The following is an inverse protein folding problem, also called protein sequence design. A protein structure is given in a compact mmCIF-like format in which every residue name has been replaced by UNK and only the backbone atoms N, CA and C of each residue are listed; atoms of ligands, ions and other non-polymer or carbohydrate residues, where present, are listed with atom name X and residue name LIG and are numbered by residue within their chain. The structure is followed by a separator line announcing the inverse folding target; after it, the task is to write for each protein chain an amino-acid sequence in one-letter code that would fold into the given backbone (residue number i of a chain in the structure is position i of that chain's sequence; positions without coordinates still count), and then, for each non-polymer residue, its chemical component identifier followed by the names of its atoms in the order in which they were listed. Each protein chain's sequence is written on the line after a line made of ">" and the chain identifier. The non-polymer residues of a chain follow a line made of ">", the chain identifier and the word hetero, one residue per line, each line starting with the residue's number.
data_IF_903328636057
#
_entry.id   IF_903328636057
#
_cell.length_a   1.000
_cell.length_b   1.000
_cell.length_c   1.000
_cell.angle_alpha   90.00
_cell.angle_beta   90.00
_cell.angle_gamma   90.00
#
_symmetry.space_group_name_H-M   'P 1'
#
loop_
_entity.id
_entity.type
_entity.pdbx_description
1 polymer ?
#
# COMPACT_ATOMS: atom_id res chain seq x y z
N UNK A 1 2.49 2.52 -40.90
CA UNK A 1 3.00 1.04 -39.65
C UNK A 1 3.87 1.94 -39.28
N UNK A 2 5.08 2.38 -38.89
CA UNK A 2 6.09 2.78 -37.91
C UNK A 2 5.42 4.28 -36.91
N UNK A 3 4.47 5.08 -37.72
CA UNK A 3 4.22 6.05 -37.11
C UNK A 3 2.98 5.86 -36.17
N UNK A 4 2.39 4.53 -36.62
CA UNK A 4 1.54 4.30 -35.81
C UNK A 4 2.08 3.18 -34.32
N UNK A 5 3.22 2.64 -34.66
CA UNK A 5 3.71 2.05 -33.67
C UNK A 5 4.65 2.52 -32.61
N UNK A 6 5.38 3.89 -33.15
CA UNK A 6 5.51 4.95 -32.17
C UNK A 6 4.82 5.97 -31.17
N UNK A 7 3.45 6.08 -31.93
CA UNK A 7 1.97 6.43 -30.75
C UNK A 7 2.16 5.28 -29.53
N UNK A 8 2.13 4.03 -30.09
CA UNK A 8 1.91 3.06 -28.79
C UNK A 8 3.27 2.60 -27.77
N UNK A 9 4.55 3.39 -28.50
CA UNK A 9 5.51 3.11 -27.29
C UNK A 9 5.07 4.09 -26.32
N UNK A 10 5.50 4.14 -24.93
CA UNK A 10 5.28 4.84 -23.91
C UNK A 10 7.04 4.11 -24.06
N UNK A 11 7.54 5.68 -23.81
CA UNK A 11 8.76 6.00 -23.09
C UNK A 11 8.88 6.51 -21.88
N UNK A 12 9.29 5.47 -20.73
CA UNK A 12 9.30 6.08 -19.93
C UNK A 12 10.41 6.82 -19.59
N UNK A 13 9.97 8.07 -18.61
CA UNK A 13 11.04 9.34 -18.55
C UNK A 13 11.89 8.77 -17.54
N UNK A 14 13.56 9.33 -17.78
CA UNK A 14 14.17 8.90 -16.48
C UNK A 14 13.79 8.92 -15.66
N UNK A 15 14.40 8.03 -14.43
CA UNK A 15 13.92 7.66 -12.75
C UNK A 15 14.87 8.82 -12.68
N UNK A 16 14.50 9.85 -11.84
CA UNK A 16 14.94 11.04 -10.71
C UNK A 16 16.09 10.35 -9.85
N UNK A 17 17.06 10.96 -9.52
CA UNK A 17 18.10 10.43 -8.99
C UNK A 17 17.40 9.96 -7.15
N UNK A 18 16.77 10.85 -6.75
CA UNK A 18 16.08 10.71 -5.63
C UNK A 18 14.51 10.01 -5.81
N UNK A 19 13.73 9.08 -6.16
CA UNK A 19 12.57 8.35 -6.06
C UNK A 19 12.58 7.35 -5.12
N UNK A 20 10.98 7.19 -4.76
CA UNK A 20 10.47 6.80 -4.10
C UNK A 20 9.75 5.31 -5.20
N UNK A 21 10.60 4.22 -5.23
CA UNK A 21 9.40 3.20 -6.31
C UNK A 21 8.41 2.42 -5.62
N UNK A 22 7.46 2.68 -6.39
CA UNK A 22 6.19 1.79 -5.95
C UNK A 22 6.03 0.54 -6.71
N UNK A 23 6.07 -0.60 -6.30
CA UNK A 23 5.96 -1.92 -6.78
C UNK A 23 5.01 -3.02 -6.18
N UNK A 24 4.64 -3.90 -7.14
CA UNK A 24 3.41 -4.65 -6.98
C UNK A 24 4.35 -5.99 -5.86
N UNK A 25 3.07 -6.91 -4.94
CA UNK A 25 3.86 -7.57 -3.87
C UNK A 25 4.88 -8.84 -5.03
N UNK A 26 4.33 -9.06 -5.86
CA UNK A 26 5.27 -10.47 -6.53
C UNK A 26 6.35 -9.61 -7.43
N UNK A 27 6.70 -8.49 -7.47
CA UNK A 27 7.49 -7.78 -8.30
C UNK A 27 8.62 -7.48 -7.23
N UNK A 28 8.60 -7.09 -6.06
CA UNK A 28 9.36 -6.78 -5.13
C UNK A 28 10.65 -7.84 -4.17
N UNK A 29 10.16 -8.93 -5.06
CA UNK A 29 11.59 -10.37 -5.23
C UNK A 29 13.02 -9.63 -6.16
N UNK A 30 12.64 -8.74 -7.34
CA UNK A 30 13.40 -8.44 -8.04
C UNK A 30 14.40 -7.08 -7.92
N UNK A 31 13.91 -6.67 -6.86
CA UNK A 31 14.16 -5.43 -6.63
C UNK A 31 15.31 -5.68 -5.37
N UNK A 32 16.67 -5.01 -6.01
CA UNK A 32 17.52 -5.02 -5.08
C UNK A 32 17.94 -3.67 -4.09
N UNK A 33 16.58 -3.27 -3.89
CA UNK A 33 17.02 -1.79 -2.42
C UNK A 33 17.17 -2.56 -1.10
N UNK A 34 18.31 -1.71 -0.23
CA UNK A 34 18.76 -2.49 0.78
C UNK A 34 17.56 -2.09 2.14
N UNK A 35 16.31 -1.26 1.90
CA UNK A 35 15.01 -0.95 2.44
C UNK A 35 14.03 -1.13 1.90
N UNK A 36 13.39 -1.96 2.72
CA UNK A 36 11.73 -1.79 1.94
C UNK A 36 10.44 -1.36 3.21
N UNK A 37 9.81 -0.64 2.50
CA UNK A 37 8.65 -0.63 3.47
C UNK A 37 7.33 -1.13 2.75
N UNK A 38 6.76 -2.23 3.44
CA UNK A 38 5.82 -3.24 2.90
C UNK A 38 4.44 -2.78 3.33
N UNK A 39 3.29 -2.21 2.19
CA UNK A 39 2.31 -1.69 3.04
C UNK A 39 1.45 -2.67 2.35
N UNK A 40 0.23 -2.34 3.51
CA UNK A 40 -1.12 -3.42 2.93
C UNK A 40 -0.62 -4.71 3.21
N UNK A 41 -0.34 -4.78 4.20
CA UNK A 41 -0.09 -6.35 4.63
C UNK A 41 -1.10 -7.01 5.94
N UNK A 42 -2.32 -6.81 5.43
CA UNK A 42 -3.76 -7.54 6.23
C UNK A 42 -4.50 -8.62 5.63
N UNK A 43 -5.23 -9.22 6.12
CA UNK A 43 -5.53 -10.57 5.75
C UNK A 43 -6.60 -9.97 4.64
N UNK A 44 -6.77 -10.87 3.43
CA UNK A 44 -7.30 -10.93 2.48
C UNK A 44 -6.72 -10.05 1.35
N UNK A 45 -5.29 -9.17 1.62
CA UNK A 45 -4.42 -8.44 0.30
C UNK A 45 -3.46 -9.44 0.16
N UNK A 46 -2.91 -9.98 1.21
CA UNK A 46 -1.49 -10.54 1.33
C UNK A 46 -1.57 -11.50 2.06
N UNK A 47 -1.62 -12.64 2.32
CA UNK A 47 -2.23 -13.25 1.02
C UNK A 47 -3.71 -12.76 0.33
N UNK A 48 -3.79 -12.94 -0.84
CA UNK A 48 -5.10 -12.55 -1.44
C UNK A 48 -5.58 -13.84 -1.42
N UNK A 49 -7.17 -14.15 -0.81
CA UNK A 49 -7.83 -15.25 -0.40
C UNK A 49 -8.95 -15.39 -1.55
N UNK A 50 -9.41 -15.92 -1.94
CA UNK A 50 -10.82 -16.48 -2.90
C UNK A 50 -11.78 -16.68 -2.50
N UNK A 51 -12.96 -16.11 -1.83
CA UNK A 51 -13.72 -16.56 -0.55
C UNK A 51 -15.24 -16.34 -1.70
N UNK A 52 -16.29 -17.12 -1.32
CA UNK A 52 -17.13 -17.45 -1.90
C UNK A 52 -17.35 -17.43 -3.17
N UNK A 53 -16.65 -18.14 -3.88
CA UNK A 53 -17.00 -19.09 -5.24
C UNK A 53 -17.59 -19.60 -5.28
N UNK A 54 -18.78 -19.77 -5.88
CA UNK A 54 -19.95 -21.05 -6.20
C UNK A 54 -19.72 -22.13 -6.78
N UNK A 55 -19.23 -21.49 -7.27
CA UNK A 55 -19.21 -22.27 -8.88
C UNK A 55 -17.69 -23.35 -8.90
N UNK A 56 -16.34 -22.82 -8.07
CA UNK A 56 -15.56 -23.58 -8.32
C UNK A 56 -14.85 -22.79 -6.65
N UNK A 57 -15.41 -23.95 -5.90
CA UNK A 57 -14.70 -23.38 -4.12
C UNK A 57 -13.44 -24.42 -4.25
N UNK A 58 -12.70 -23.81 -3.37
CA UNK A 58 -11.35 -23.60 -3.24
C UNK A 58 -11.19 -25.32 -2.76
N UNK A 59 -11.84 -26.04 -1.89
CA UNK A 59 -11.51 -27.96 -2.29
C UNK A 59 -11.79 -28.36 -3.45
N UNK A 60 -12.68 -28.01 -4.43
CA UNK A 60 -12.93 -28.03 -6.03
C UNK A 60 -11.27 -27.96 -6.32
N UNK A 61 -10.62 -26.76 -6.33
CA UNK A 61 -9.58 -26.31 -6.53
C UNK A 61 -8.21 -27.00 -6.53
N UNK A 62 -8.25 -27.52 -5.84
CA UNK A 62 -7.35 -28.03 -5.08
C UNK A 62 -7.32 -29.63 -5.44
N UNK A 63 -8.51 -30.54 -5.80
CA UNK A 63 -8.52 -31.60 -6.17
C UNK A 63 -8.25 -31.79 -7.83
N UNK A 64 -8.77 -30.73 -8.48
CA UNK A 64 -8.56 -29.90 -10.09
C UNK A 64 -6.80 -29.68 -9.91
N UNK A 65 -6.15 -29.59 -9.03
CA UNK A 65 -4.67 -29.12 -9.41
C UNK A 65 -4.44 -27.87 -9.57
N UNK A 66 -5.27 -26.89 -9.55
CA UNK A 66 -5.62 -25.48 -9.71
C UNK A 66 -4.90 -24.74 -8.49
N UNK A 67 -4.70 -23.18 -8.88
CA UNK A 67 -4.21 -22.22 -7.85
C UNK A 67 -5.53 -22.19 -7.01
N UNK A 68 -4.82 -22.67 -5.62
CA UNK A 68 -5.87 -22.48 -4.18
C UNK A 68 -5.32 -21.57 -2.88
N UNK A 69 -6.58 -21.25 -2.37
CA UNK A 69 -6.00 -20.60 -1.07
C UNK A 69 -4.39 -20.66 -0.47
N UNK A 70 -3.87 -22.10 -0.42
CA UNK A 70 -3.53 -23.10 0.30
C UNK A 70 -1.57 -22.87 -0.83
N UNK A 71 -2.08 -23.00 -1.62
CA UNK A 71 -0.43 -22.82 -2.85
C UNK A 71 -0.17 -21.04 -2.69
N UNK A 72 -1.33 -20.11 -2.68
CA UNK A 72 -1.07 -18.60 -2.84
C UNK A 72 -0.55 -18.32 -1.26
N UNK A 73 -1.03 -19.21 -0.29
CA UNK A 73 -0.43 -18.82 1.13
C UNK A 73 1.14 -19.21 1.08
N UNK A 74 1.09 -20.71 0.73
CA UNK A 74 2.59 -21.29 0.54
C UNK A 74 3.66 -19.79 -0.09
N UNK A 75 2.94 -20.08 -1.57
CA UNK A 75 3.94 -18.76 -2.31
C UNK A 75 4.13 -17.39 -1.47
N UNK A 76 3.76 -16.92 -0.76
CA UNK A 76 3.25 -15.55 -0.56
C UNK A 76 4.31 -15.31 1.13
N UNK A 77 4.30 -16.61 2.09
CA UNK A 77 4.86 -17.46 2.75
C UNK A 77 6.36 -17.29 2.28
N UNK A 78 6.74 -17.96 1.78
CA UNK A 78 8.20 -18.49 1.11
C UNK A 78 8.34 -16.77 0.59
N UNK A 79 8.05 -15.99 -0.40
CA UNK A 79 8.34 -14.61 -0.85
C UNK A 79 8.44 -13.74 0.35
N UNK A 80 7.74 -13.61 1.14
CA UNK A 80 7.98 -12.93 2.46
C UNK A 80 9.38 -13.24 3.40
N UNK A 81 9.41 -14.80 3.36
CA UNK A 81 10.75 -15.28 4.65
C UNK A 81 11.95 -14.83 3.45
N UNK A 82 12.09 -15.01 2.00
CA UNK A 82 13.15 -14.82 0.78
C UNK A 82 13.27 -13.10 1.20
N UNK A 83 12.16 -12.07 1.56
CA UNK A 83 12.98 -10.57 1.27
C UNK A 83 13.21 -10.39 2.92
N UNK A 84 12.89 -10.82 3.70
CA UNK A 84 13.44 -10.90 5.39
C UNK A 84 14.80 -11.27 5.31
N UNK A 85 14.94 -12.73 4.91
CA UNK A 85 16.28 -12.99 4.50
C UNK A 85 17.68 -12.49 3.88
N UNK A 86 16.81 -11.65 2.66
CA UNK A 86 17.79 -11.24 1.91
C UNK A 86 18.24 -9.99 2.18
N UNK A 87 17.45 -9.27 3.47
CA UNK A 87 18.16 -7.68 3.94
C UNK A 87 18.14 -7.77 5.18
N UNK A 88 19.12 -8.50 5.84
CA UNK A 88 19.77 -8.73 6.92
C UNK A 88 20.94 -7.68 7.30
N UNK A 89 21.70 -6.97 6.40
CA UNK A 89 22.29 -6.33 7.00
C UNK A 89 22.31 -4.48 7.69
N UNK A 90 23.61 -4.19 7.61
CA UNK A 90 23.31 -2.71 9.12
C UNK A 90 22.66 -1.67 8.42
N UNK A 91 21.23 -1.37 9.44
CA UNK A 91 20.99 0.34 8.83
C UNK A 91 19.80 0.10 8.10
N UNK A 92 19.76 -1.44 7.72
CA UNK A 92 18.13 -1.02 6.33
C UNK A 92 17.94 -2.41 7.11
N UNK A 93 16.34 -3.08 6.30
CA UNK A 93 15.56 -3.94 5.96
C UNK A 93 14.23 -3.92 5.92
N UNK A 94 13.04 -5.08 6.17
CA UNK A 94 12.34 -4.64 5.91
C UNK A 94 11.24 -4.12 7.23
N UNK A 95 10.73 -3.29 6.75
CA UNK A 95 9.43 -2.76 7.26
C UNK A 95 7.87 -3.16 7.28
N UNK A 96 7.44 -3.23 8.22
CA UNK A 96 5.64 -3.69 7.78
C UNK A 96 4.88 -2.44 8.35
N UNK A 97 4.39 -2.24 7.26
CA UNK A 97 3.06 -1.33 8.08
C UNK A 97 1.41 -1.93 7.93
N UNK A 98 1.03 -2.06 8.75
CA UNK A 98 -0.42 -2.91 8.32
C UNK A 98 -1.58 -1.57 8.70
N UNK A 99 -2.18 -1.34 7.90
CA UNK A 99 -3.70 -0.73 8.51
C UNK A 99 -4.57 -1.35 9.11
N UNK A 100 -5.20 -0.20 10.13
CA UNK A 100 -6.09 -0.60 11.70
C UNK A 100 -7.55 -0.77 10.66
N UNK A 101 -7.67 0.37 9.72
CA UNK A 101 -8.87 0.30 9.33
C UNK A 101 -8.89 1.09 7.81
N UNK A 102 -9.76 0.20 6.72
CA UNK A 102 -9.79 0.76 5.48
C UNK A 102 -10.12 2.29 5.00
N UNK A 103 -9.98 2.60 3.72
CA UNK A 103 -10.72 3.97 3.35
C UNK A 103 -12.30 3.94 3.71
N UNK A 104 -12.94 3.23 4.21
CA UNK A 104 -14.26 3.01 4.13
C UNK A 104 -14.63 3.16 6.01
N UNK A 105 -13.74 2.86 6.86
CA UNK A 105 -13.34 2.76 8.49
C UNK A 105 -13.62 1.51 8.50
N UNK A 106 -14.08 0.25 7.54
CA UNK A 106 -14.28 -1.06 8.44
C UNK A 106 -12.63 -1.37 8.96
N UNK A 107 -13.03 -2.15 10.34
CA UNK A 107 -11.64 -2.71 10.79
C UNK A 107 -10.90 -3.92 9.92
N UNK A 108 -9.33 -3.47 9.92
CA UNK A 108 -8.81 -4.82 9.16
C UNK A 108 -8.31 -5.59 9.64
N UNK A 109 -8.20 -6.58 9.21
CA UNK A 109 -6.53 -7.61 10.22
C UNK A 109 -5.28 -7.58 9.67
N UNK A 110 -4.31 -7.96 10.56
CA UNK A 110 -3.08 -8.14 10.07
C UNK A 110 -3.30 -9.40 9.09
N UNK A 111 -1.92 -9.46 8.59
CA UNK A 111 -2.36 -10.76 7.67
C UNK A 111 -1.59 -12.01 8.72
N UNK A 112 -2.21 -13.07 8.50
CA UNK A 112 -1.69 -14.16 9.02
C UNK A 112 -0.37 -14.64 8.65
N UNK A 113 0.29 -13.89 7.84
CA UNK A 113 1.37 -14.29 7.22
C UNK A 113 2.45 -13.71 8.42
N UNK A 114 2.15 -12.47 9.13
CA UNK A 114 2.98 -11.81 10.45
C UNK A 114 2.72 -12.68 11.61
N UNK A 115 1.97 -14.11 11.52
CA UNK A 115 2.03 -14.85 12.79
C UNK A 115 2.98 -16.03 12.39
N UNK A 116 3.76 -15.93 11.47
CA UNK A 116 4.39 -17.03 11.05
C UNK A 116 6.05 -16.90 12.08
N UNK A 117 5.75 -17.61 13.08
CA UNK A 117 6.56 -17.52 14.12
C UNK A 117 6.68 -18.72 15.06
N UNK A 118 7.66 -18.80 15.79
CA UNK A 118 8.11 -20.02 16.75
C UNK A 118 7.00 -19.32 18.12
N UNK A 119 5.80 -20.51 18.29
CA UNK A 119 5.49 -19.90 18.75
C UNK A 119 5.52 -19.24 20.67
N UNK A 120 6.96 -19.33 21.44
CA UNK A 120 7.20 -18.77 22.19
C UNK A 120 7.29 -16.99 22.07
N UNK A 121 7.45 -17.16 20.64
CA UNK A 121 7.68 -15.46 19.88
C UNK A 121 5.61 -14.64 19.68
N UNK A 122 4.77 -15.45 19.57
CA UNK A 122 3.67 -15.52 18.64
C UNK A 122 2.83 -14.60 20.06
N UNK A 123 2.85 -14.47 21.34
CA UNK A 123 2.28 -13.37 22.13
C UNK A 123 3.26 -11.92 22.51
N UNK A 124 4.33 -11.91 21.87
CA UNK A 124 5.06 -10.71 21.51
C UNK A 124 4.26 -9.96 20.34
N UNK A 125 4.77 -10.75 19.33
CA UNK A 125 4.12 -10.58 18.11
C UNK A 125 2.17 -10.07 18.04
N UNK A 126 1.72 -10.63 18.49
CA UNK A 126 -0.03 -10.18 19.15
C UNK A 126 0.34 -8.87 19.77
N UNK A 127 1.06 -8.47 20.70
CA UNK A 127 1.15 -7.40 20.98
C UNK A 127 1.46 -6.51 20.61
N UNK A 128 2.24 -6.66 19.83
CA UNK A 128 2.82 -5.12 18.68
C UNK A 128 2.08 -5.11 17.42
N UNK A 129 1.45 -6.15 17.15
CA UNK A 129 0.39 -5.91 15.65
C UNK A 129 -1.26 -5.70 16.52
N UNK A 130 -1.69 -5.48 17.94
CA UNK A 130 -3.09 -5.64 18.10
C UNK A 130 -2.73 -4.04 19.22
N UNK A 131 -1.49 -4.11 19.55
CA UNK A 131 -1.13 -2.95 21.27
C UNK A 131 -1.94 -1.54 20.36
N UNK A 132 -1.83 -0.73 21.13
CA UNK A 132 -1.87 0.51 20.62
C UNK A 132 -0.29 0.83 20.15
N UNK A 133 -0.59 1.54 19.07
CA UNK A 133 0.54 2.23 18.38
C UNK A 133 1.20 3.36 19.41
N UNK A 134 2.15 3.02 19.77
CA UNK A 134 3.15 4.26 20.88
C UNK A 134 2.75 5.62 19.84
N UNK A 135 1.79 6.57 20.68
CA UNK A 135 1.90 7.77 19.88
C UNK A 135 3.27 8.19 20.10
N UNK A 136 3.55 8.00 18.58
CA UNK A 136 4.71 9.05 18.80
C UNK A 136 4.68 10.61 19.31
N UNK A 137 5.05 11.26 19.87
CA UNK A 137 4.89 12.27 20.79
C UNK A 137 5.80 13.05 20.35
N UNK A 138 6.50 12.60 19.17
CA UNK A 138 7.17 13.14 17.93
C UNK A 138 6.39 13.71 16.81
N UNK A 139 5.20 13.53 16.75
CA UNK A 139 4.30 13.75 15.09
C UNK A 139 4.80 15.55 15.50
N UNK A 140 4.67 16.01 16.44
CA UNK A 140 5.15 17.25 16.58
C UNK A 140 5.83 18.28 16.02
N UNK A 141 7.39 17.38 15.30
CA UNK A 141 8.02 17.31 13.97
C UNK A 141 7.07 17.27 12.56
N UNK A 142 5.89 18.33 12.56
CA UNK A 142 5.69 18.95 11.11
C UNK A 142 6.98 19.29 10.66
N UNK A 143 7.82 18.11 9.74
CA UNK A 143 8.26 18.89 8.85
C UNK A 143 7.44 20.33 8.48
N UNK A 144 8.67 21.36 8.25
CA UNK A 144 7.68 22.80 7.83
C UNK A 144 7.09 22.51 6.35
N UNK A 145 6.25 21.92 6.39
CA UNK A 145 5.80 21.74 4.74
C UNK A 145 4.58 22.79 5.05
N UNK A 146 4.80 24.06 4.77
CA UNK A 146 4.12 25.12 4.58
C UNK A 146 3.73 25.15 3.40
N UNK A 147 2.22 24.72 3.15
CA UNK A 147 1.65 25.33 1.82
C UNK A 147 1.09 26.69 1.84
N UNK A 148 2.63 27.44 1.17
CA UNK A 148 2.22 28.78 0.71
C UNK A 148 1.27 28.87 -0.07
N UNK A 149 -0.37 28.92 -0.57
CA UNK A 149 -1.15 29.11 -1.40
C UNK A 149 -0.73 30.36 -2.08
N UNK A 150 -0.47 29.82 -3.40
CA UNK A 150 -0.32 30.93 -3.97
C UNK A 150 -1.30 31.78 -4.37
N UNK A 151 -1.02 33.24 -4.23
CA UNK A 151 -2.10 34.16 -4.15
C UNK A 151 -3.10 33.84 -5.99
N UNK A 152 -3.72 33.09 -6.45
CA UNK A 152 -4.76 33.03 -7.39
C UNK A 152 -6.19 34.27 -7.03
N UNK A 153 -6.14 35.26 -7.71
CA UNK A 153 -8.01 35.24 -7.74
C UNK A 153 -8.84 34.37 -8.36
N UNK A 154 -9.39 34.04 -7.63
CA UNK A 154 -10.51 33.31 -7.97
C UNK A 154 -11.84 34.22 -8.46
N UNK A 155 -12.62 33.56 -9.45
CA UNK A 155 -13.21 34.83 -10.53
C UNK A 155 -14.22 34.93 -9.28
N UNK A 156 -15.21 36.39 -9.38
CA UNK A 156 -16.23 37.04 -8.74
C UNK A 156 -17.61 35.74 -8.76
N UNK A 157 -17.24 34.90 -8.99
CA UNK A 157 -18.54 33.65 -9.36
C UNK A 157 -18.04 32.52 -8.97
N UNK A 158 -19.31 32.01 -8.46
CA UNK A 158 -18.74 30.65 -7.35
C UNK A 158 -19.99 29.79 -7.96
N UNK A 159 -19.95 28.72 -8.53
CA UNK A 159 -21.18 27.70 -9.06
C UNK A 159 -21.94 27.08 -7.98
N UNK A 160 -22.91 26.33 -7.90
CA UNK A 160 -23.61 25.83 -6.83
C UNK A 160 -22.57 24.43 -6.84
N UNK A 161 -22.34 23.77 -7.48
CA UNK A 161 -21.45 22.62 -7.02
C UNK A 161 -20.23 23.21 -6.65
N UNK A 162 -19.51 24.23 -6.90
CA UNK A 162 -18.29 24.91 -6.08
C UNK A 162 -18.71 25.14 -5.04
N UNK A 163 -19.68 25.78 -4.21
CA UNK A 163 -19.96 25.72 -2.85
C UNK A 163 -19.76 24.15 -2.37
N UNK A 164 -20.66 23.52 -2.97
CA UNK A 164 -20.58 22.24 -1.64
C UNK A 164 -19.40 21.39 -2.10
N UNK A 165 -18.40 21.57 -2.79
CA UNK A 165 -17.22 20.96 -2.98
C UNK A 165 -16.12 21.60 -1.82
N UNK A 166 -16.41 23.05 -1.55
CA UNK A 166 -16.04 24.05 -0.84
C UNK A 166 -16.15 23.53 0.71
N UNK A 167 -17.69 23.33 0.72
CA UNK A 167 -18.32 22.93 2.36
C UNK A 167 -17.68 21.51 2.68
N UNK A 168 -17.33 20.46 1.67
CA UNK A 168 -17.18 18.76 1.85
C UNK A 168 -15.51 19.19 2.18
N UNK A 169 -14.92 19.67 1.50
CA UNK A 169 -13.49 20.36 1.80
C UNK A 169 -12.84 21.22 1.20
N UNK A 170 -12.12 22.59 1.69
CA UNK A 170 -11.79 23.83 1.13
C UNK A 170 -10.34 23.33 0.80
N UNK A 171 -9.32 22.69 0.66
CA UNK A 171 -8.63 22.34 0.52
C UNK A 171 -8.64 21.68 -0.98
N UNK A 172 -9.58 20.50 -0.85
CA UNK A 172 -9.79 19.70 -2.04
C UNK A 172 -9.99 21.10 -3.38
N UNK A 173 -11.25 21.84 -2.92
CA UNK A 173 -11.62 22.57 -3.64
C UNK A 173 -10.19 23.48 -4.17
N UNK A 174 -9.56 24.17 -3.45
CA UNK A 174 -8.64 24.72 -3.61
C UNK A 174 -7.58 24.55 -4.65
N UNK A 175 -7.13 22.97 -4.41
CA UNK A 175 -6.14 22.40 -5.42
C UNK A 175 -7.23 21.95 -7.15
N UNK A 176 -8.27 21.32 -6.68
CA UNK A 176 -9.31 21.20 -7.98
C UNK A 176 -9.22 22.98 -8.81
N UNK A 177 -9.67 23.64 -8.53
CA UNK A 177 -10.31 24.91 -8.62
C UNK A 177 -9.50 25.77 -8.68
N UNK A 178 -8.80 26.38 -8.03
CA UNK A 178 -7.52 27.19 -7.99
C UNK A 178 -6.29 26.93 -8.90
N UNK A 179 -5.91 25.68 -8.72
CA UNK A 179 -4.55 25.04 -8.74
C UNK A 179 -4.55 24.39 -10.40
N UNK A 180 -5.60 23.88 -10.57
CA UNK A 180 -6.27 23.42 -11.75
C UNK A 180 -5.48 21.90 -11.43
N UNK A 181 -5.34 21.62 -10.76
CA UNK A 181 -4.71 19.73 -10.30
C UNK A 181 -6.03 18.37 -10.36
#
# INVERSE_FOLDING_TARGET
>A
LLMQELRTLKVHPERPPVSVELEGWLELQWNDAPCLLLSGMNEGFVPEAVIGDLFLPDSAREQLGLKNNRSRFARDAYLLSALIASRTGDGCGVQIVVGKNSSRGDPLRPSRLLFQCAPTQLPQRVRELFGAAPRSTNASQSTGWQLHPLPRQYGDTISVTDFSRYLACPFRFYLARVLGM
#
